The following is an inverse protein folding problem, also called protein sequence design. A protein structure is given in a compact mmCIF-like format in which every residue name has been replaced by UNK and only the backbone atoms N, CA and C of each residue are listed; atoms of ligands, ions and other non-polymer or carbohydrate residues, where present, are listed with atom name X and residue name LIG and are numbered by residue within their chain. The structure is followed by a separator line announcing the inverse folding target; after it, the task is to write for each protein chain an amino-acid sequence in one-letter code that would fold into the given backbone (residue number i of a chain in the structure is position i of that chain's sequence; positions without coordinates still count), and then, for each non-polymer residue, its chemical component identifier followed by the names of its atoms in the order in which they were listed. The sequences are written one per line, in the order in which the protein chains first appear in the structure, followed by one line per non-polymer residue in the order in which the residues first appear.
data_IF_756792190668
#
_entry.id   IF_756792190668
#
_cell.length_a   1.000
_cell.length_b   1.000
_cell.length_c   1.000
_cell.angle_alpha   90.00
_cell.angle_beta   90.00
_cell.angle_gamma   90.00
#
_symmetry.space_group_name_H-M   'P 1'
#
loop_
_entity.id
_entity.type
_entity.pdbx_description
1 polymer ?
#
# COMPACT_ATOMS: atom_id res chain seq x y z
N UNK A 1 -13.75 20.06 38.89
CA UNK A 1 -14.03 20.37 37.32
C UNK A 1 -12.69 20.46 36.66
N UNK A 2 -11.76 21.00 36.85
CA UNK A 2 -10.25 20.90 36.62
C UNK A 2 -9.87 19.93 36.11
N UNK A 3 -9.67 18.58 37.17
CA UNK A 3 -9.08 17.43 36.50
C UNK A 3 -9.71 16.86 35.42
N UNK A 4 -10.95 16.91 35.66
CA UNK A 4 -11.83 16.53 34.15
C UNK A 4 -11.54 17.19 33.02
N UNK A 5 -11.31 18.31 32.86
CA UNK A 5 -11.53 19.35 32.13
C UNK A 5 -10.18 18.80 30.92
N UNK A 6 -9.36 18.63 31.85
CA UNK A 6 -7.49 18.37 31.80
C UNK A 6 -7.54 16.88 31.31
N UNK A 7 -8.44 16.19 31.96
CA UNK A 7 -8.15 14.87 31.49
C UNK A 7 -8.90 14.43 30.03
N UNK A 8 -9.92 15.45 29.61
CA UNK A 8 -10.91 15.17 28.07
C UNK A 8 -9.87 16.13 26.97
N UNK A 9 -9.42 17.03 27.20
CA UNK A 9 -8.44 17.60 26.55
C UNK A 9 -7.52 16.83 25.99
N UNK A 10 -7.06 16.05 27.25
CA UNK A 10 -5.59 15.43 26.81
C UNK A 10 -6.21 13.84 25.90
N UNK A 11 -7.58 13.55 26.20
CA UNK A 11 -7.83 12.92 25.15
C UNK A 11 -7.71 13.40 23.94
N UNK A 12 -8.82 14.39 23.57
CA UNK A 12 -8.89 15.04 22.54
C UNK A 12 -7.90 15.38 21.28
N UNK A 13 -6.79 15.55 22.24
CA UNK A 13 -5.76 15.95 21.81
C UNK A 13 -4.88 15.04 20.73
N UNK A 14 -4.95 13.65 21.85
CA UNK A 14 -4.52 12.26 21.41
C UNK A 14 -5.09 11.55 20.52
N UNK A 15 -6.45 11.78 20.36
CA UNK A 15 -7.11 10.93 19.23
C UNK A 15 -6.89 12.09 18.08
N UNK A 16 -6.75 13.27 18.05
CA UNK A 16 -6.60 14.41 16.98
C UNK A 16 -5.51 13.74 16.40
N UNK A 17 -4.10 13.79 16.83
CA UNK A 17 -2.66 13.22 16.78
C UNK A 17 -2.98 11.74 15.82
N UNK A 18 -3.59 11.16 16.36
CA UNK A 18 -3.24 9.87 15.98
C UNK A 18 -4.05 9.70 14.90
N UNK A 19 -5.26 10.24 14.34
CA UNK A 19 -6.19 10.63 13.13
C UNK A 19 -5.33 11.33 12.04
N UNK A 20 -4.79 12.46 12.63
CA UNK A 20 -3.44 13.20 11.70
C UNK A 20 -2.42 12.18 10.76
N UNK A 21 -2.07 11.65 11.93
CA UNK A 21 -1.20 10.49 11.43
C UNK A 21 -1.29 9.27 10.50
N UNK A 22 -2.73 8.87 10.61
CA UNK A 22 -2.79 7.98 9.71
C UNK A 22 -3.66 8.07 8.20
N UNK A 23 -3.99 9.65 8.36
CA UNK A 23 -4.22 10.15 7.62
C UNK A 23 -2.87 10.60 6.50
N UNK A 24 -1.91 11.46 7.13
CA UNK A 24 -0.24 10.93 6.59
C UNK A 24 -0.34 10.20 6.28
N UNK A 25 0.10 8.86 6.09
CA UNK A 25 0.14 7.25 6.04
C UNK A 25 -0.97 6.71 5.12
N UNK A 26 -1.93 7.26 4.89
CA UNK A 26 -2.92 7.41 3.69
C UNK A 26 -2.54 7.92 2.60
N UNK A 27 -2.01 8.96 2.50
CA UNK A 27 -0.96 10.14 2.05
C UNK A 27 -0.31 9.74 1.14
N UNK A 28 0.94 9.15 2.09
CA UNK A 28 2.07 8.53 1.82
C UNK A 28 2.05 7.08 0.81
N UNK A 29 1.15 6.10 1.39
CA UNK A 29 0.61 5.46 0.14
C UNK A 29 0.08 5.71 -0.66
N UNK A 30 -0.87 6.82 -1.23
CA UNK A 30 -1.28 7.48 -2.36
C UNK A 30 0.07 7.67 -3.29
N UNK A 31 1.50 8.39 -2.54
CA UNK A 31 1.95 9.16 -3.33
C UNK A 31 2.72 7.53 -3.67
N UNK A 32 3.09 6.92 -3.03
CA UNK A 32 3.65 5.92 -3.70
C UNK A 32 2.89 4.67 -4.43
N UNK A 33 1.56 4.68 -4.36
CA UNK A 33 1.07 4.09 -5.27
C UNK A 33 1.25 4.42 -7.05
N UNK A 34 1.20 6.27 -6.68
CA UNK A 34 1.23 6.83 -8.00
C UNK A 34 2.72 6.62 -8.81
N UNK A 35 3.41 6.57 -7.85
CA UNK A 35 4.91 7.15 -7.87
C UNK A 35 4.80 5.17 -8.57
N UNK A 36 4.46 4.02 -8.46
CA UNK A 36 4.78 2.93 -9.03
C UNK A 36 3.67 3.09 -10.29
N UNK A 37 3.10 3.32 -10.48
CA UNK A 37 1.79 3.52 -11.49
C UNK A 37 2.74 4.42 -12.77
N UNK A 38 3.02 5.33 -12.38
CA UNK A 38 4.44 5.74 -13.37
C UNK A 38 5.28 4.87 -13.90
N UNK A 39 6.10 4.56 -12.87
CA UNK A 39 7.31 3.48 -13.31
C UNK A 39 6.51 2.31 -13.96
N UNK A 40 5.49 1.93 -13.55
CA UNK A 40 5.45 0.49 -14.23
C UNK A 40 5.53 0.34 -15.60
N UNK A 41 4.98 1.19 -16.21
CA UNK A 41 5.52 0.54 -17.93
C UNK A 41 6.94 0.87 -18.50
N UNK A 42 7.76 1.37 -17.93
CA UNK A 42 8.92 1.45 -17.93
C UNK A 42 9.67 0.54 -17.06
N UNK A 43 9.43 0.14 -16.25
CA UNK A 43 10.14 -0.91 -15.34
C UNK A 43 9.64 -2.26 -15.45
N UNK A 44 8.13 -2.42 -15.77
CA UNK A 44 7.56 -3.83 -16.21
C UNK A 44 7.28 -4.35 -16.82
N UNK A 45 7.29 -3.41 -18.03
CA UNK A 45 7.06 -3.49 -19.35
C UNK A 45 7.69 -4.60 -20.17
N UNK A 46 6.93 -4.94 -21.37
CA UNK A 46 7.62 -5.71 -22.35
C UNK A 46 8.89 -5.52 -22.58
N UNK A 47 9.42 -4.26 -22.92
CA UNK A 47 11.12 -4.11 -22.99
C UNK A 47 11.32 -3.17 -21.53
N UNK A 48 11.19 -3.17 -20.12
CA UNK A 48 11.09 -2.74 -19.54
C UNK A 48 12.69 -3.12 -18.76
N UNK A 49 13.57 -2.52 -18.06
CA UNK A 49 14.41 -2.95 -17.32
C UNK A 49 14.41 -4.14 -16.34
N UNK A 50 12.92 -4.32 -16.01
CA UNK A 50 13.08 -5.96 -15.47
C UNK A 50 11.50 -6.15 -15.51
N UNK A 51 11.61 -6.57 -17.10
CA UNK A 51 10.38 -7.46 -17.09
C UNK A 51 9.26 -8.15 -15.95
N UNK A 52 8.41 -8.27 -15.80
CA UNK A 52 7.57 -8.90 -15.07
C UNK A 52 7.32 -10.57 -15.71
N UNK A 53 7.07 -10.68 -16.65
CA UNK A 53 7.32 -12.17 -16.92
C UNK A 53 8.60 -12.97 -16.73
N UNK A 54 9.68 -12.34 -16.50
CA UNK A 54 10.92 -12.97 -16.04
C UNK A 54 11.13 -13.07 -14.25
N UNK A 55 9.93 -12.34 -13.78
CA UNK A 55 9.80 -12.22 -12.48
C UNK A 55 8.86 -13.43 -11.95
N UNK A 56 8.14 -13.36 -12.92
CA UNK A 56 7.08 -14.53 -12.74
C UNK A 56 7.56 -16.03 -12.53
N UNK A 57 8.35 -16.19 -13.98
CA UNK A 57 9.13 -17.61 -14.06
C UNK A 57 10.15 -17.69 -12.22
N UNK A 58 10.13 -16.91 -11.80
CA UNK A 58 11.83 -16.64 -10.96
C UNK A 58 11.00 -16.89 -9.66
N UNK A 59 9.22 -16.59 -9.07
CA UNK A 59 9.06 -17.10 -8.14
C UNK A 59 8.38 -18.10 -8.34
N UNK A 60 8.78 -19.33 -7.26
CA UNK A 60 7.75 -20.17 -6.85
C UNK A 60 6.41 -19.83 -6.54
N UNK A 61 5.47 -20.73 -7.17
CA UNK A 61 4.36 -20.88 -6.66
C UNK A 61 4.03 -20.60 -5.05
N UNK A 62 4.87 -20.72 -3.81
CA UNK A 62 4.39 -20.36 -3.19
C UNK A 62 5.01 -18.85 -2.27
N UNK A 63 5.60 -18.13 -2.97
CA UNK A 63 5.68 -17.01 -2.22
C UNK A 63 5.29 -16.06 -3.58
N UNK A 64 4.32 -16.61 -4.00
CA UNK A 64 3.60 -15.66 -4.91
C UNK A 64 2.14 -14.96 -3.80
N UNK A 65 2.28 -13.66 -3.86
CA UNK A 65 1.19 -12.53 -3.16
C UNK A 65 -0.21 -13.29 -3.43
N UNK A 66 -1.21 -13.65 -2.38
CA UNK A 66 -2.25 -14.12 -2.30
C UNK A 66 -3.22 -13.15 -3.51
N UNK A 67 -2.87 -12.22 -3.73
CA UNK A 67 -3.95 -11.26 -5.03
C UNK A 67 -2.89 -11.71 -6.15
N UNK A 68 -2.08 -12.07 -6.35
CA UNK A 68 -1.13 -12.55 -7.94
C UNK A 68 -1.89 -14.21 -8.11
N UNK A 69 -2.05 -15.09 -7.17
CA UNK A 69 -2.64 -16.20 -7.12
C UNK A 69 -3.78 -16.17 -7.38
N UNK A 70 -4.85 -14.95 -7.14
CA UNK A 70 -6.26 -14.84 -8.10
C UNK A 70 -6.00 -13.94 -9.22
N UNK A 71 -4.83 -13.74 -10.16
CA UNK A 71 -5.31 -13.43 -11.42
C UNK A 71 -5.85 -14.34 -12.36
N UNK A 72 -6.80 -13.64 -12.92
CA UNK A 72 -7.46 -14.30 -13.95
C UNK A 72 -6.59 -14.55 -15.32
N UNK A 73 -6.70 -15.79 -15.49
CA UNK A 73 -5.12 -15.80 -16.44
C UNK A 73 -5.63 -14.90 -18.14
N UNK A 74 -6.86 -14.40 -18.27
CA UNK A 74 -6.92 -13.82 -19.48
C UNK A 74 -6.58 -12.03 -19.26
N UNK A 75 -6.21 -11.78 -17.67
CA UNK A 75 -5.35 -10.57 -17.46
C UNK A 75 -3.81 -10.63 -17.27
N UNK A 76 -3.46 -9.63 -18.36
CA UNK A 76 -1.96 -9.49 -18.48
C UNK A 76 -1.18 -9.27 -17.10
N UNK A 77 -0.31 -9.31 -17.14
CA UNK A 77 0.14 -9.38 -15.63
C UNK A 77 0.44 -7.66 -15.36
N UNK A 78 1.23 -6.93 -16.58
CA UNK A 78 1.18 -5.57 -16.48
C UNK A 78 -0.07 -4.68 -16.36
N UNK A 79 -1.53 -5.30 -16.87
CA UNK A 79 -2.56 -4.50 -16.75
C UNK A 79 -3.04 -5.53 -14.96
N UNK A 80 -2.73 -6.08 -14.61
CA UNK A 80 -3.19 -6.65 -13.02
C UNK A 80 -1.62 -5.45 -12.04
N UNK A 81 -0.94 -5.38 -12.82
CA UNK A 81 -0.13 -4.33 -12.25
C UNK A 81 -0.90 -3.01 -11.72
N UNK A 82 -1.06 -2.39 -12.90
CA UNK A 82 -1.92 -1.79 -13.24
C UNK A 82 -3.17 -1.25 -12.15
N UNK A 83 -4.17 -2.52 -12.43
CA UNK A 83 -5.24 -2.39 -11.62
C UNK A 83 -5.19 -2.46 -10.15
N UNK A 84 -3.96 -3.20 -9.65
CA UNK A 84 -3.62 -3.04 -8.20
C UNK A 84 -3.14 -1.51 -7.75
N UNK A 85 -2.16 -1.05 -8.66
CA UNK A 85 -2.35 0.61 -8.53
C UNK A 85 -3.10 1.20 -8.47
N UNK A 86 -4.30 1.65 -9.63
CA UNK A 86 -5.27 2.33 -9.36
C UNK A 86 -5.97 1.84 -7.98
N UNK A 87 -6.35 0.56 -7.70
CA UNK A 87 -7.18 0.35 -6.67
C UNK A 87 -6.54 0.79 -5.48
N UNK A 88 -5.27 0.65 -5.14
CA UNK A 88 -4.31 1.41 -4.24
C UNK A 88 -4.90 2.34 -4.62
N UNK A 89 -4.56 2.99 -5.44
CA UNK A 89 -4.81 4.81 -5.25
C UNK A 89 -5.52 5.50 -4.87
N UNK A 90 -7.03 4.53 -5.40
CA UNK A 90 -8.57 4.50 -4.58
C UNK A 90 -8.26 4.81 -3.23
N UNK A 91 -7.84 3.67 -2.87
CA UNK A 91 -8.00 3.40 -1.16
C UNK A 91 -7.19 4.27 -0.29
N UNK A 92 -6.13 4.58 -1.07
CA UNK A 92 -5.21 5.27 0.05
C UNK A 92 -5.64 6.87 0.13
N UNK A 93 -6.59 7.36 -1.06
CA UNK A 93 -7.06 9.19 -1.33
C UNK A 93 -8.25 8.74 -0.43
N UNK A 94 -9.10 7.67 -0.17
CA UNK A 94 -10.37 7.99 1.12
C UNK A 94 -9.56 7.94 2.27
N UNK A 95 -8.44 7.11 2.63
CA UNK A 95 -7.84 6.97 4.40
C UNK A 95 -7.29 8.98 4.02
N UNK A 96 -6.82 9.46 3.07
CA UNK A 96 -6.38 10.68 2.80
C UNK A 96 -7.54 11.76 3.25
N UNK A 97 -8.57 11.53 2.77
CA UNK A 97 -9.97 12.45 3.18
C UNK A 97 -10.33 12.27 4.29
N UNK A 98 -9.93 11.04 5.14
CA UNK A 98 -10.17 10.79 6.52
C UNK A 98 -10.95 9.58 6.70
N UNK A 99 -11.31 8.99 6.11
CA UNK A 99 -11.97 7.63 6.07
C UNK A 99 -10.83 7.08 6.38
N UNK A 100 -10.26 6.47 8.53
CA UNK A 100 -9.10 5.93 8.79
C UNK A 100 -10.05 4.63 8.85
N UNK A 101 -10.83 3.71 8.21
CA UNK A 101 -11.25 2.56 8.87
C UNK A 101 -10.04 1.48 8.88
N UNK A 102 -9.92 0.39 9.72
CA UNK A 102 -8.85 -0.78 9.37
C UNK A 102 -8.96 -1.75 8.22
N UNK A 103 -10.47 -2.03 7.61
CA UNK A 103 -10.19 -2.88 6.17
C UNK A 103 -9.67 -2.12 5.12
N UNK A 104 -9.84 -0.54 5.17
CA UNK A 104 -9.35 0.12 4.11
C UNK A 104 -7.88 0.06 4.76
N UNK A 105 -7.26 0.35 5.27
CA UNK A 105 -5.47 -0.19 5.31
C UNK A 105 -5.42 -1.09 5.20
N UNK A 106 -6.50 -2.62 6.01
CA UNK A 106 -5.91 -3.89 5.25
C UNK A 106 -5.68 -4.04 3.79
N UNK A 107 -6.88 -3.56 3.08
CA UNK A 107 -6.78 -3.38 1.86
C UNK A 107 -5.55 -2.87 0.77
N UNK A 108 -5.32 -1.48 1.59
CA UNK A 108 -4.00 -1.07 1.01
C UNK A 108 -2.93 -1.58 1.16
N UNK A 109 -2.64 -2.19 2.51
CA UNK A 109 -1.80 -2.98 2.68
C UNK A 109 -1.16 -3.92 2.42
N UNK A 110 -2.13 -5.10 1.96
CA UNK A 110 -2.02 -6.61 0.98
C UNK A 110 -2.05 -6.13 -0.41
N UNK A 111 -2.62 -4.79 -1.14
CA UNK A 111 -2.25 -4.72 -1.92
C UNK A 111 -0.69 -4.07 -2.04
N UNK A 112 -0.35 -2.80 -1.40
CA UNK A 112 1.00 -2.82 -1.76
C UNK A 112 1.84 -4.05 -1.50
N UNK A 113 1.79 -5.05 -0.64
CA UNK A 113 2.52 -5.95 -0.26
C UNK A 113 2.47 -6.86 -1.37
N UNK A 114 1.52 -7.21 -2.07
CA UNK A 114 1.73 -7.70 -3.55
C UNK A 114 2.55 -7.27 -4.38
N UNK A 115 2.46 -5.76 -4.87
CA UNK A 115 3.32 -4.99 -5.48
C UNK A 115 4.82 -5.12 -5.35
N UNK A 116 5.02 -5.07 -3.57
CA UNK A 116 6.57 -4.98 -3.36
C UNK A 116 7.06 -6.87 -3.34
N UNK A 117 6.41 -7.75 -3.50
CA UNK A 117 7.16 -9.01 -3.46
C UNK A 117 7.04 -9.22 -5.16
N UNK A 118 6.28 -8.69 -5.84
CA UNK A 118 6.63 -8.60 -7.01
C UNK A 118 7.94 -7.65 -7.49
N UNK A 119 7.66 -6.46 -7.06
CA UNK A 119 8.64 -5.62 -7.62
C UNK A 119 10.18 -5.67 -6.85
N UNK A 120 10.76 -6.68 -6.15
CA UNK A 120 11.96 -7.21 -6.14
C UNK A 120 12.73 -6.30 -5.95
N UNK A 121 14.01 -5.86 -6.39
CA UNK A 121 15.09 -5.00 -6.31
C UNK A 121 14.55 -3.74 -6.45
N UNK A 122 13.92 -3.74 -7.11
CA UNK A 122 13.12 -2.00 -7.39
C UNK A 122 12.29 -1.05 -6.29
N UNK A 123 11.64 -2.28 -5.52
CA UNK A 123 10.38 -2.02 -4.28
C UNK A 123 10.97 -2.72 -3.03
N UNK A 124 12.51 -3.09 -3.11
CA UNK A 124 12.94 -3.40 -1.95
C UNK A 124 14.13 -2.16 -1.11
N UNK A 125 13.89 -1.43 -1.24
CA UNK A 125 14.49 -0.16 -0.35
C UNK A 125 13.84 -0.08 1.11
N UNK A 126 14.61 0.81 1.63
CA UNK A 126 14.39 0.89 3.16
C UNK A 126 12.74 1.70 3.41
N UNK A 127 12.66 2.76 2.50
CA UNK A 127 11.29 3.41 2.50
C UNK A 127 10.39 2.60 2.35
N UNK A 128 9.97 1.82 1.57
CA UNK A 128 8.85 0.87 1.22
C UNK A 128 8.92 -0.18 2.21
N UNK A 129 9.69 -0.63 2.80
CA UNK A 129 9.74 -1.51 3.70
C UNK A 129 9.27 -1.03 5.02
N UNK A 130 9.28 0.68 5.28
CA UNK A 130 9.20 1.23 6.37
C UNK A 130 7.72 1.49 5.99
N UNK A 131 7.29 2.00 5.00
CA UNK A 131 5.81 2.32 4.97
C UNK A 131 4.91 1.02 5.27
N UNK A 132 5.50 -0.56 4.72
CA UNK A 132 5.12 -1.65 4.98
C UNK A 132 4.65 -2.21 6.86
N UNK A 133 5.50 -1.59 7.18
CA UNK A 133 5.11 -2.10 8.90
C UNK A 133 4.72 -0.80 9.21
N UNK A 134 4.72 0.72 9.02
CA UNK A 134 3.86 1.48 9.63
C UNK A 134 2.52 1.34 9.04
N UNK A 135 2.20 0.65 7.51
CA UNK A 135 0.77 -0.03 7.29
C UNK A 135 0.22 -1.22 8.32
N UNK A 136 1.12 -1.90 8.70
CA UNK A 136 0.90 -3.12 9.30
C UNK A 136 0.31 -2.65 10.54
N UNK A 137 1.15 -1.59 11.80
CA UNK A 137 0.67 -0.76 13.01
C UNK A 137 -0.66 -0.08 12.63
N UNK A 138 -0.71 0.79 11.44
CA UNK A 138 -2.25 1.68 11.15
C UNK A 138 -3.20 0.58 11.28
N UNK A 139 -3.43 -1.18 11.27
CA UNK A 139 -4.20 -1.56 11.37
C UNK A 139 -4.81 -1.65 12.84
N UNK A 140 -3.82 -2.21 13.67
CA UNK A 140 -3.92 -1.83 15.33
C UNK A 140 -4.27 -0.55 15.90
N UNK A 141 -4.75 0.45 15.25
CA UNK A 141 -5.51 1.87 15.63
C UNK A 141 -7.30 1.62 15.37
#
# INVERSE_FOLDING_TARGET
EDEATEIQGKGDFRVNTAILLLRLVGFSYLVAFSSIYLQAPGLYGGDGLQPIWRIEEGIKNSEQGMLWRLRPESLGVEEMLDALCLAGMAFSFLIACGLCSSPLFLACWLLYQSIFIVGQTFLSFQWDIFLLEVGGLALLF
#
